data_IF_986772305774
#
_entry.id   IF_986772305774
#
_cell.length_a   1.000
_cell.length_b   1.000
_cell.length_c   1.000
_cell.angle_alpha   90.00
_cell.angle_beta   90.00
_cell.angle_gamma   90.00
#
_symmetry.space_group_name_H-M   'P 1'
#
loop_
_entity.id
_entity.type
_entity.pdbx_description
1 polymer ?
#
# COMPACT_ATOMS: atom_id res chain seq x y z
N UNK A 1 -38.37 21.44 3.51
CA UNK A 1 -37.79 20.95 2.08
C UNK A 1 -39.04 20.61 1.03
N UNK A 2 -39.75 21.86 -0.06
CA UNK A 2 -40.79 21.14 -0.85
C UNK A 2 -39.91 20.54 -1.79
N UNK A 3 -39.10 20.39 -2.22
CA UNK A 3 -38.24 19.70 -3.34
C UNK A 3 -37.94 17.87 -3.27
N UNK A 4 -37.78 17.57 -1.44
CA UNK A 4 -37.78 16.51 -1.50
C UNK A 4 -38.97 15.68 -1.23
N UNK A 5 -40.55 16.66 -1.02
CA UNK A 5 -41.53 15.63 -1.44
C UNK A 5 -42.04 15.84 -2.83
N UNK A 6 -41.73 16.21 -3.51
CA UNK A 6 -41.81 16.69 -4.72
C UNK A 6 -40.97 15.44 -5.43
N UNK A 7 -39.93 15.32 -5.41
CA UNK A 7 -38.65 14.23 -5.83
C UNK A 7 -39.31 12.87 -5.38
N UNK A 8 -39.92 12.39 -3.84
CA UNK A 8 -40.49 11.73 -3.44
C UNK A 8 -42.06 10.96 -3.70
N UNK A 9 -42.73 12.35 -4.27
CA UNK A 9 -44.16 12.16 -4.80
C UNK A 9 -44.06 12.04 -6.36
N UNK A 10 -43.70 12.98 -6.85
CA UNK A 10 -43.55 12.94 -8.61
C UNK A 10 -42.57 11.77 -9.06
N UNK A 11 -41.39 11.47 -8.38
CA UNK A 11 -40.36 10.77 -9.33
C UNK A 11 -40.08 9.84 -8.72
N UNK A 12 -40.63 9.45 -7.58
CA UNK A 12 -40.68 8.42 -6.80
C UNK A 12 -39.14 7.95 -6.14
N UNK A 13 -38.64 9.07 -5.96
CA UNK A 13 -37.48 8.93 -5.20
C UNK A 13 -37.54 8.28 -3.66
N UNK A 14 -37.04 6.83 -3.39
CA UNK A 14 -36.87 6.26 -1.61
C UNK A 14 -35.79 6.85 -0.79
N UNK A 15 -34.88 7.71 -1.80
CA UNK A 15 -33.55 8.39 -0.40
C UNK A 15 -34.04 9.07 0.35
N UNK A 16 -33.05 9.37 1.52
CA UNK A 16 -33.05 10.09 2.78
C UNK A 16 -32.88 11.36 1.94
N UNK A 17 -33.92 12.31 3.00
CA UNK A 17 -34.43 13.62 3.06
C UNK A 17 -33.14 14.48 3.17
N UNK A 18 -32.06 14.16 4.14
CA UNK A 18 -30.40 14.65 4.44
C UNK A 18 -30.06 14.44 3.32
N UNK A 19 -29.93 13.72 2.26
CA UNK A 19 -29.42 13.35 0.87
C UNK A 19 -29.32 14.61 0.15
N UNK A 20 -30.91 14.82 0.47
CA UNK A 20 -31.13 15.96 -1.04
C UNK A 20 -30.83 17.22 -0.50
N UNK A 21 -31.20 17.38 0.91
CA UNK A 21 -30.99 18.79 1.52
C UNK A 21 -29.29 18.84 1.42
N UNK A 22 -28.56 17.64 1.76
CA UNK A 22 -27.44 17.84 1.40
C UNK A 22 -26.61 18.29 -0.14
N UNK A 23 -27.40 17.28 -1.09
CA UNK A 23 -27.41 17.96 -2.42
C UNK A 23 -27.30 19.46 -2.45
N UNK A 24 -28.79 19.90 -2.18
CA UNK A 24 -28.74 21.49 -2.47
C UNK A 24 -27.91 22.04 -1.75
N UNK A 25 -27.51 21.83 -0.98
CA UNK A 25 -26.29 22.76 0.15
C UNK A 25 -25.47 22.99 -0.85
N UNK A 26 -25.14 21.74 -1.52
CA UNK A 26 -23.70 22.10 -2.17
C UNK A 26 -23.73 22.43 -3.37
N UNK A 27 -25.34 22.31 -4.18
CA UNK A 27 -25.41 22.72 -5.74
C UNK A 27 -26.32 24.23 -5.28
N UNK A 28 -26.30 25.02 -4.47
CA UNK A 28 -27.25 25.96 -4.06
C UNK A 28 -27.46 27.01 -5.09
N UNK A 29 -26.24 27.13 -6.42
CA UNK A 29 -25.74 27.76 -7.63
C UNK A 29 -26.75 27.37 -8.29
N UNK A 30 -26.84 26.03 -8.66
CA UNK A 30 -28.01 25.94 -9.69
C UNK A 30 -29.72 25.61 -9.43
N UNK A 31 -29.60 26.22 -8.04
CA UNK A 31 -31.12 26.04 -7.22
C UNK A 31 -31.63 27.56 -7.76
N UNK A 32 -33.06 28.09 -8.37
CA UNK A 32 -33.64 29.13 -8.52
C UNK A 32 -33.78 29.55 -7.19
N UNK A 33 -33.27 30.68 -6.88
CA UNK A 33 -34.01 31.96 -5.85
C UNK A 33 -35.21 32.37 -6.02
N UNK A 34 -35.65 32.16 -4.59
CA UNK A 34 -37.10 32.23 -4.24
C UNK A 34 -37.33 33.74 -4.79
N UNK A 35 -38.36 34.10 -5.39
CA UNK A 35 -38.77 35.34 -5.47
C UNK A 35 -38.66 36.48 -4.54
N UNK A 36 -37.77 37.67 -4.76
CA UNK A 36 -37.65 38.36 -4.37
C UNK A 36 -39.08 39.42 -3.35
N UNK A 37 -40.03 39.45 -4.17
CA UNK A 37 -41.20 40.05 -3.87
C UNK A 37 -42.30 39.11 -3.03
N UNK A 38 -41.68 37.64 -2.31
CA UNK A 38 -42.98 36.53 -1.76
C UNK A 38 -42.74 37.48 -0.37
N UNK A 39 -43.94 37.06 0.76
CA UNK A 39 -44.16 37.53 1.85
C UNK A 39 -43.13 36.83 2.72
N UNK A 40 -42.42 37.61 3.89
CA UNK A 40 -41.42 36.84 4.83
C UNK A 40 -41.92 35.78 5.46
N UNK A 41 -41.20 34.73 5.50
CA UNK A 41 -41.25 33.58 6.32
C UNK A 41 -40.94 33.38 8.02
N UNK A 42 -41.80 34.26 8.48
CA UNK A 42 -41.72 34.15 9.90
C UNK A 42 -40.88 32.51 10.32
N UNK A 43 -39.95 32.70 10.48
CA UNK A 43 -39.45 31.39 11.32
C UNK A 43 -38.53 31.43 12.54
N UNK A 44 -38.62 32.02 13.45
CA UNK A 44 -38.30 31.73 14.86
C UNK A 44 -37.55 30.52 14.31
N UNK A 45 -35.77 30.49 14.44
CA UNK A 45 -34.57 29.94 13.87
C UNK A 45 -33.62 30.54 14.48
N UNK A 46 -32.52 30.51 15.05
CA UNK A 46 -31.36 30.69 15.39
C UNK A 46 -30.48 30.65 13.93
N UNK A 47 -29.51 31.82 14.06
CA UNK A 47 -28.97 32.67 12.94
C UNK A 47 -28.16 30.97 12.53
N UNK A 48 -28.37 31.11 10.72
CA UNK A 48 -27.69 29.48 10.13
C UNK A 48 -26.11 29.93 10.51
N UNK A 49 -25.28 29.05 10.95
CA UNK A 49 -24.32 28.62 11.88
C UNK A 49 -23.58 28.86 9.87
N UNK A 50 -22.44 29.30 9.75
CA UNK A 50 -21.88 29.63 8.77
C UNK A 50 -21.17 28.24 8.15
N UNK A 51 -21.60 27.87 6.89
CA UNK A 51 -21.69 27.01 6.47
C UNK A 51 -20.11 26.18 6.26
N UNK A 52 -19.77 25.22 7.26
CA UNK A 52 -18.23 24.59 7.33
C UNK A 52 -17.50 24.50 6.03
N UNK A 53 -16.40 25.30 5.64
CA UNK A 53 -15.77 25.32 4.80
C UNK A 53 -14.90 24.21 4.37
N UNK A 54 -15.29 23.73 2.80
CA UNK A 54 -15.56 22.09 2.36
C UNK A 54 -13.50 22.30 2.99
N UNK A 55 -13.47 20.97 3.83
CA UNK A 55 -12.25 20.35 4.57
C UNK A 55 -11.62 19.97 3.06
N UNK A 56 -10.32 20.91 2.87
CA UNK A 56 -9.13 20.19 1.83
C UNK A 56 -9.35 18.85 1.73
N UNK A 57 -9.52 18.45 0.66
CA UNK A 57 -9.67 16.34 0.41
C UNK A 57 -8.34 16.49 1.26
N UNK A 58 -8.77 15.01 2.29
CA UNK A 58 -7.45 14.51 2.63
C UNK A 58 -6.22 13.80 1.99
N UNK A 59 -5.34 15.13 2.32
CA UNK A 59 -4.07 14.27 1.35
C UNK A 59 -3.47 13.01 1.73
N UNK A 60 -3.65 12.18 1.06
CA UNK A 60 -3.34 10.59 1.30
C UNK A 60 -1.57 10.54 1.63
N UNK A 61 -1.39 11.00 2.82
CA UNK A 61 -0.04 10.56 2.75
C UNK A 61 0.45 9.46 3.20
N UNK A 62 1.73 9.58 2.30
CA UNK A 62 2.10 7.89 1.79
C UNK A 62 2.81 7.90 3.04
N UNK A 63 2.25 6.24 3.27
CA UNK A 63 2.96 5.29 4.70
C UNK A 63 4.57 5.01 4.27
N UNK A 64 5.15 5.12 5.55
CA UNK A 64 6.67 4.56 5.62
C UNK A 64 6.89 3.26 4.36
N UNK A 65 6.16 2.39 4.59
CA UNK A 65 5.85 0.94 4.05
C UNK A 65 5.51 1.36 2.30
N UNK A 66 4.59 1.90 2.01
CA UNK A 66 4.66 2.57 1.05
C UNK A 66 5.63 3.07 0.41
N UNK A 67 6.40 3.89 1.33
CA UNK A 67 7.63 4.64 0.51
C UNK A 67 8.56 3.70 0.43
N UNK A 68 8.76 2.72 1.50
CA UNK A 68 10.05 1.67 1.04
C UNK A 68 9.51 0.78 0.03
N UNK A 69 8.48 0.48 -0.23
CA UNK A 69 7.63 -0.50 -1.69
C UNK A 69 8.45 0.27 -2.54
N UNK A 70 7.76 1.27 -2.90
CA UNK A 70 8.20 2.21 -3.83
C UNK A 70 9.55 2.05 -4.33
N UNK A 71 10.63 2.39 -3.17
CA UNK A 71 11.88 2.54 -3.16
C UNK A 71 12.50 1.09 -4.19
N UNK A 72 11.97 0.00 -3.44
CA UNK A 72 12.65 -1.27 -4.15
C UNK A 72 11.74 -2.27 -5.36
N UNK A 73 11.20 -1.36 -6.13
CA UNK A 73 10.45 -1.50 -6.75
C UNK A 73 11.37 -1.28 -8.39
N UNK A 74 11.20 -2.32 -9.01
CA UNK A 74 11.65 -2.24 -10.52
C UNK A 74 11.20 -0.83 -11.19
N UNK A 75 12.15 -0.57 -11.68
CA UNK A 75 11.87 1.25 -11.96
C UNK A 75 10.87 1.17 -13.28
N UNK A 76 11.19 0.07 -14.24
CA UNK A 76 10.93 0.03 -15.18
C UNK A 76 9.45 -0.23 -15.01
N UNK A 77 8.91 -0.39 -13.89
CA UNK A 77 7.25 -0.60 -13.35
C UNK A 77 6.55 0.27 -12.92
N UNK A 78 7.53 1.64 -12.57
CA UNK A 78 6.48 2.15 -11.88
C UNK A 78 6.37 3.25 -12.75
N UNK A 79 4.98 3.92 -12.41
CA UNK A 79 4.58 4.90 -13.17
C UNK A 79 4.95 6.71 -13.27
N UNK A 80 4.92 7.19 -13.97
CA UNK A 80 5.23 8.61 -13.59
C UNK A 80 5.21 9.50 -12.65
N UNK A 81 4.02 9.08 -11.78
CA UNK A 81 3.54 9.64 -10.56
C UNK A 81 4.45 9.12 -9.21
N UNK A 82 4.88 7.60 -9.50
CA UNK A 82 5.27 7.24 -8.19
C UNK A 82 6.64 7.52 -8.52
N UNK A 83 7.62 8.01 -9.85
CA UNK A 83 8.93 8.02 -9.97
C UNK A 83 9.14 9.83 -9.38
N UNK A 84 7.91 10.71 -9.59
CA UNK A 84 7.71 12.08 -9.21
C UNK A 84 7.60 12.34 -7.80
N UNK A 85 7.42 11.05 -6.85
CA UNK A 85 7.19 10.49 -5.31
C UNK A 85 8.67 10.04 -5.04
N UNK A 86 9.11 9.10 -5.69
CA UNK A 86 10.37 8.56 -5.21
C UNK A 86 11.36 9.95 -5.33
N UNK A 87 11.52 10.92 -6.29
CA UNK A 87 12.21 11.61 -6.72
C UNK A 87 12.22 12.94 -5.49
N UNK A 88 10.86 13.36 -5.00
CA UNK A 88 10.98 14.21 -4.01
C UNK A 88 11.33 13.50 -2.76
N UNK A 89 11.36 12.55 -2.92
CA UNK A 89 11.85 11.39 -1.34
C UNK A 89 13.32 12.14 -1.26
N UNK A 90 13.87 11.14 -2.48
CA UNK A 90 15.31 11.38 -2.37
C UNK A 90 15.95 12.95 -2.70
N UNK A 91 14.72 14.09 -2.66
CA UNK A 91 15.35 15.60 -2.80
C UNK A 91 15.59 16.07 -1.28
N UNK A 92 14.61 14.95 -0.63
CA UNK A 92 14.35 15.79 0.86
C UNK A 92 14.80 15.63 1.87
N UNK A 93 15.65 14.02 1.25
CA UNK A 93 16.43 13.27 2.55
C UNK A 93 17.54 12.43 1.32
N UNK A 94 18.54 13.47 1.50
CA UNK A 94 19.79 12.60 0.85
C UNK A 94 20.22 10.61 0.84
N UNK A 95 19.69 10.62 2.79
CA UNK A 95 19.88 9.11 3.00
C UNK A 95 19.02 8.12 2.23
N UNK A 96 17.89 8.70 1.86
CA UNK A 96 16.73 7.70 1.34
C UNK A 96 17.33 7.45 0.03
N UNK A 97 18.06 8.61 -0.76
CA UNK A 97 18.44 8.24 -2.51
C UNK A 97 19.40 7.04 -1.88
N UNK A 98 20.47 7.25 -0.92
CA UNK A 98 21.62 6.22 -1.22
C UNK A 98 21.19 4.75 -0.77
N UNK A 99 20.06 5.26 0.19
CA UNK A 99 19.58 3.46 0.74
C UNK A 99 18.65 2.84 -0.97
N UNK A 100 18.12 3.96 -1.70
CA UNK A 100 17.07 3.64 -2.66
C UNK A 100 18.13 2.66 -3.45
N UNK A 101 19.44 3.45 -3.94
CA UNK A 101 20.64 2.89 -4.75
C UNK A 101 21.29 1.63 -4.63
N UNK A 102 21.60 1.59 -3.25
CA UNK A 102 22.11 0.13 -2.82
C UNK A 102 21.18 -0.76 -2.57
N UNK A 103 19.80 -0.70 -2.38
CA UNK A 103 18.57 -1.29 -2.45
C UNK A 103 18.38 -2.21 -3.85
N UNK A 104 18.22 -1.36 -5.03
CA UNK A 104 18.30 -1.46 -5.97
C UNK A 104 19.32 -2.37 -6.66
N UNK A 105 20.40 -1.86 -6.25
CA UNK A 105 21.50 -2.61 -6.77
C UNK A 105 21.72 -4.02 -6.27
N UNK A 106 21.07 -4.19 -5.20
CA UNK A 106 21.18 -5.32 -4.33
C UNK A 106 20.38 -6.40 -4.73
N UNK A 107 18.90 -5.67 -5.04
CA UNK A 107 17.98 -6.60 -5.80
C UNK A 107 18.21 -7.38 -7.40
N UNK A 108 18.66 -6.12 -8.15
CA UNK A 108 19.25 -6.49 -9.50
C UNK A 108 20.12 -7.20 -9.28
N UNK A 109 21.45 -7.45 -8.27
CA UNK A 109 22.33 -8.90 -8.11
C UNK A 109 21.77 -9.85 -8.13
N UNK A 110 20.24 -10.26 -6.95
CA UNK A 110 19.89 -11.40 -6.66
C UNK A 110 19.10 -11.72 -7.67
N UNK A 111 18.26 -10.47 -8.69
CA UNK A 111 17.77 -11.33 -9.85
C UNK A 111 18.72 -11.80 -11.29
N UNK A 112 20.05 -10.94 -11.20
CA UNK A 112 21.08 -11.04 -12.41
C UNK A 112 22.19 -12.10 -12.15
N UNK A 113 22.20 -12.67 -10.65
CA UNK A 113 22.95 -13.84 -9.68
C UNK A 113 24.63 -13.38 -10.06
N UNK A 114 24.22 -12.18 -9.71
CA UNK A 114 25.84 -11.53 -10.43
C UNK A 114 26.63 -11.59 -8.55
N UNK A 115 27.25 -12.93 -8.25
CA UNK A 115 28.00 -13.05 -7.08
C UNK A 115 29.01 -12.97 -6.75
N UNK A 116 29.86 -12.26 -8.32
CA UNK A 116 31.19 -11.87 -8.32
C UNK A 116 30.67 -10.08 -7.88
N UNK A 117 29.38 -8.71 -7.88
CA UNK A 117 29.28 -7.83 -7.59
C UNK A 117 29.22 -7.83 -5.78
N UNK A 118 29.10 -9.07 -5.45
CA UNK A 118 28.65 -8.64 -3.94
C UNK A 118 29.92 -8.17 -3.04
N UNK A 119 31.21 -8.19 -2.95
CA UNK A 119 31.90 -7.91 -2.20
C UNK A 119 31.64 -6.34 -1.99
N UNK A 120 31.83 -6.29 -3.24
CA UNK A 120 31.77 -4.74 -4.28
C UNK A 120 30.47 -3.82 -3.09
N UNK A 121 29.49 -4.30 -3.18
CA UNK A 121 28.51 -4.16 -2.80
C UNK A 121 27.92 -4.26 -1.30
N UNK A 122 28.86 -5.03 -0.51
CA UNK A 122 28.92 -4.94 0.88
C UNK A 122 30.13 -3.56 1.49
N UNK A 123 30.81 -3.45 0.73
CA UNK A 123 31.54 -2.32 1.08
C UNK A 123 31.04 -1.06 1.35
N UNK A 124 30.53 -0.90 -0.09
CA UNK A 124 29.67 0.32 -0.12
C UNK A 124 28.38 0.51 0.98
N UNK A 125 27.75 -0.60 0.96
CA UNK A 125 26.62 -0.77 2.15
C UNK A 125 27.19 -0.60 3.20
N UNK A 126 28.27 -0.69 3.95
CA UNK A 126 29.17 -0.75 5.38
C UNK A 126 29.10 0.92 5.18
N UNK A 127 29.78 1.43 4.28
CA UNK A 127 30.25 3.02 4.22
C UNK A 127 29.34 3.76 3.82
N UNK A 128 28.05 3.32 3.80
CA UNK A 128 26.72 4.62 3.21
C UNK A 128 26.37 5.26 4.64
N UNK A 129 27.19 4.73 6.01
CA UNK A 129 26.26 5.83 7.21
C UNK A 129 25.33 5.71 7.62
N UNK A 130 24.44 4.47 7.03
CA UNK A 130 23.00 3.92 7.17
C UNK A 130 22.74 2.57 8.20
N UNK A 131 22.70 3.36 9.59
CA UNK A 131 23.11 1.84 10.09
C UNK A 131 22.07 0.78 10.08
N UNK A 132 20.62 0.65 9.66
CA UNK A 132 20.37 0.03 8.90
C UNK A 132 20.59 -1.12 8.51
N UNK A 133 21.29 -0.41 7.18
CA UNK A 133 22.25 -1.28 5.93
C UNK A 133 23.52 -1.96 6.81
N UNK A 134 24.06 -1.26 7.59
CA UNK A 134 25.17 -1.62 8.37
C UNK A 134 24.83 -2.76 8.93
N UNK A 135 23.92 -2.86 9.48
CA UNK A 135 22.69 -4.32 10.60
C UNK A 135 23.09 -4.98 9.34
N UNK A 136 22.62 -5.19 8.37
CA UNK A 136 21.62 -5.87 7.01
C UNK A 136 23.34 -6.35 6.93
N UNK A 137 24.02 -5.66 6.34
CA UNK A 137 25.42 -6.25 5.79
C UNK A 137 26.37 -6.93 6.93
N UNK A 138 26.43 -6.89 8.14
CA UNK A 138 26.56 -7.55 8.81
C UNK A 138 25.31 -9.44 9.23
N UNK A 139 24.53 -9.06 8.77
CA UNK A 139 23.98 -10.04 8.65
C UNK A 139 24.36 -11.26 7.29
N UNK A 140 24.38 -10.66 6.35
CA UNK A 140 25.05 -10.89 5.53
C UNK A 140 26.38 -11.70 5.35
N UNK A 141 26.85 -11.31 6.14
CA UNK A 141 28.51 -11.50 6.34
C UNK A 141 28.63 -12.85 7.19
N UNK A 142 27.58 -13.36 7.87
CA UNK A 142 27.40 -14.07 8.75
C UNK A 142 27.70 -15.03 8.10
N UNK A 143 26.08 -15.42 7.00
CA UNK A 143 25.96 -15.68 5.91
C UNK A 143 26.52 -16.20 4.78
N UNK A 144 27.65 -15.59 4.58
CA UNK A 144 28.66 -15.10 3.19
C UNK A 144 28.27 -16.49 2.63
N UNK A 145 28.84 -17.48 2.91
CA UNK A 145 28.94 -18.71 1.67
C UNK A 145 27.80 -18.99 1.48
N UNK A 146 26.30 -19.21 2.27
CA UNK A 146 25.07 -19.40 1.38
C UNK A 146 24.32 -18.09 1.06
N UNK A 147 24.71 -17.10 1.28
CA UNK A 147 24.38 -15.76 0.13
C UNK A 147 24.84 -16.11 -1.67
N UNK A 148 26.33 -16.04 -1.30
CA UNK A 148 27.05 -16.94 -2.81
C UNK A 148 26.43 -17.85 -3.48
N UNK A 149 25.97 -18.53 -2.27
CA UNK A 149 25.68 -19.75 -3.26
C UNK A 149 23.96 -19.47 -3.73
N UNK A 150 23.20 -18.94 -3.38
CA UNK A 150 22.21 -18.22 -3.61
C UNK A 150 21.83 -17.31 -4.85
N UNK A 151 23.05 -16.53 -4.92
CA UNK A 151 23.44 -15.54 -6.12
C UNK A 151 24.35 -16.20 -7.13
N UNK A 152 24.81 -17.64 -6.94
CA UNK A 152 25.23 -18.21 -7.61
C UNK A 152 24.51 -19.16 -8.43
N UNK A 153 23.53 -20.19 -7.49
CA UNK A 153 22.97 -21.45 -8.37
C UNK A 153 21.80 -20.93 -9.01
N UNK A 154 21.29 -21.94 -9.92
CA UNK A 154 20.31 -21.65 -11.14
C UNK A 154 18.95 -22.77 -9.64
N UNK A 155 19.01 -23.56 -9.18
CA UNK A 155 18.11 -23.69 -8.01
C UNK A 155 17.84 -22.57 -6.94
N UNK A 156 16.69 -22.78 -7.27
CA UNK A 156 15.51 -22.10 -5.61
C UNK A 156 15.10 -22.69 -5.20
N UNK A 157 14.93 -22.23 -3.65
CA UNK A 157 14.26 -23.06 -2.43
C UNK A 157 12.38 -22.52 -2.87
N UNK A 158 12.47 -22.42 -4.37
CA UNK A 158 10.59 -22.24 -4.08
C UNK A 158 10.02 -23.46 -4.12
N UNK A 159 10.66 -24.73 -4.54
CA UNK A 159 9.86 -26.25 -4.58
C UNK A 159 10.12 -26.58 -3.28
N UNK A 160 11.16 -26.16 -2.45
CA UNK A 160 10.84 -26.78 -0.74
C UNK A 160 10.31 -25.98 0.05
N UNK A 161 9.97 -24.13 -0.08
CA UNK A 161 9.15 -23.29 0.75
C UNK A 161 7.37 -23.64 -0.01
N UNK A 162 7.66 -24.17 -0.97
CA UNK A 162 6.13 -25.27 -1.61
C UNK A 162 5.29 -26.19 -0.99
N UNK A 163 6.57 -27.22 -0.37
CA UNK A 163 5.98 -28.04 0.41
C UNK A 163 6.08 -27.80 1.88
N UNK A 164 6.68 -27.07 2.22
CA UNK A 164 6.32 -26.57 3.51
C UNK A 164 5.34 -26.04 3.69
N UNK A 165 4.71 -25.02 2.78
CA UNK A 165 3.47 -24.38 2.74
C UNK A 165 2.42 -25.25 2.96
N UNK A 166 2.56 -26.10 1.69
CA UNK A 166 1.50 -26.93 1.70
C UNK A 166 1.25 -28.21 2.88
N UNK A 167 2.38 -28.49 3.75
CA UNK A 167 2.33 -29.03 5.26
C UNK A 167 2.11 -28.14 5.87
N UNK A 168 2.52 -26.89 6.41
CA UNK A 168 1.41 -25.83 7.05
C UNK A 168 -0.17 -25.65 7.06
N UNK A 169 -0.27 -26.14 5.70
CA UNK A 169 -1.87 -25.23 5.15
C UNK A 169 -2.22 -26.78 5.88
N UNK A 170 -2.26 -28.46 5.29
CA UNK A 170 -2.43 -29.66 5.72
C UNK A 170 -2.78 -29.22 7.39
N UNK A 171 -1.36 -28.83 7.94
CA UNK A 171 -1.42 -28.73 9.58
C UNK A 171 -3.22 -27.73 10.26
N UNK A 172 -2.83 -26.90 9.60
CA UNK A 172 -3.35 -25.85 9.81
C UNK A 172 -5.42 -25.94 9.58
N UNK A 173 -5.25 -26.93 8.60
CA UNK A 173 -6.75 -27.20 8.10
C UNK A 173 -7.40 -28.41 9.19
N UNK A 174 -6.54 -29.21 9.78
CA UNK A 174 -6.89 -29.87 11.06
C UNK A 174 -6.65 -29.05 12.17
N UNK A 175 -6.64 -28.29 12.52
CA UNK A 175 -6.66 -27.60 13.78
C UNK A 175 -5.09 -27.90 14.23
N UNK A 176 -4.06 -28.34 14.14
CA UNK A 176 -2.53 -28.59 14.33
C UNK A 176 -2.58 -30.02 14.94
N UNK A 177 -3.94 -30.98 14.93
CA UNK A 177 -4.39 -32.15 15.58
C UNK A 177 -3.50 -33.28 14.28
N UNK A 178 -2.68 -32.65 13.30
CA UNK A 178 -2.14 -33.25 12.18
C UNK A 178 -0.23 -34.25 12.50
N UNK A 179 -0.11 -35.37 13.92
CA UNK A 179 0.95 -35.78 14.25
C UNK A 179 1.49 -36.41 12.55
N UNK A 180 2.58 -36.70 12.86
CA UNK A 180 3.45 -37.26 11.20
C UNK A 180 2.79 -38.19 10.88
N UNK A 181 2.25 -39.27 11.34
CA UNK A 181 1.63 -40.29 10.21
C UNK A 181 0.77 -39.60 9.91
N UNK A 182 -0.42 -38.68 10.15
CA UNK A 182 -1.28 -38.19 9.47
C UNK A 182 -0.86 -37.62 8.58
N UNK A 183 0.17 -36.36 8.85
CA UNK A 183 0.79 -36.07 7.61
C UNK A 183 1.18 -36.36 6.86
N UNK A 184 2.16 -37.38 6.80
CA UNK A 184 2.50 -38.45 5.99
C UNK A 184 1.38 -39.28 4.90
N UNK A 185 0.39 -39.62 5.96
CA UNK A 185 -0.21 -40.24 5.12
C UNK A 185 -1.25 -39.20 4.17
N UNK A 186 -1.47 -38.09 4.25
CA UNK A 186 -2.03 -37.46 3.47
C UNK A 186 -1.43 -36.41 2.81
N UNK A 187 0.20 -36.07 2.93
CA UNK A 187 1.01 -35.47 1.81
C UNK A 187 0.97 -37.00 0.67
N UNK A 188 1.32 -38.20 0.99
CA UNK A 188 1.44 -39.23 0.21
C UNK A 188 0.40 -39.54 -0.77
N UNK A 189 -0.41 -40.03 -0.31
CA UNK A 189 -2.11 -40.19 -0.96
C UNK A 189 -2.84 -39.17 -1.74
N UNK A 190 -1.69 -38.46 -1.85
CA UNK A 190 -1.99 -37.14 -2.86
C UNK A 190 -0.99 -36.77 -4.50
N UNK A 191 0.35 -37.87 -3.61
CA UNK A 191 1.21 -37.82 -5.00
C UNK A 191 1.10 -39.24 -5.66
N UNK A 192 -0.16 -39.83 -5.60
CA UNK A 192 -0.65 -41.02 -6.57
C UNK A 192 -2.18 -40.69 -7.87
#
# INVERSE_FOLDING_TARGET
MQLWRELREQHGYRGSRALVSRWVAQHRHLVPQPDPNGPPRRGRGRPPASAPSPKPPAQRRLSARQAAWLLVRRPEKLTQEEQGIIERLCQQAPTVEVASDLAQEFIQMVRERTAAAFDGWLQRARASGIAELQSFVVGLERDQAAVVAALSSPSSNGQVEGQVNRLKLIKRSMYGRAKFDLLRRRVLARAS
#
